data_IF_935287527845
#
_entry.id   IF_935287527845
#
_cell.length_a   1.000
_cell.length_b   1.000
_cell.length_c   1.000
_cell.angle_alpha   90.00
_cell.angle_beta   90.00
_cell.angle_gamma   90.00
#
_symmetry.space_group_name_H-M   'P 1'
#
loop_
_entity.id
_entity.type
_entity.pdbx_description
1 polymer ?
#
# COMPACT_ATOMS: atom_id res chain seq x y z
N UNK A 1 -21.36 -6.39 3.45
CA UNK A 1 -22.24 -5.46 2.48
C UNK A 1 -22.44 -5.93 1.29
N UNK A 2 -23.48 -5.06 0.80
CA UNK A 2 -24.47 -5.82 -0.33
C UNK A 2 -23.98 -5.14 -1.56
N UNK A 3 -23.53 -6.18 -2.65
CA UNK A 3 -22.67 -6.25 -3.81
C UNK A 3 -24.05 -5.71 -4.86
N UNK A 4 -24.95 -6.00 -4.62
CA UNK A 4 -25.99 -5.63 -5.69
C UNK A 4 -26.36 -3.85 -5.26
N UNK A 5 -26.28 -3.84 -4.18
CA UNK A 5 -26.50 -2.23 -3.62
C UNK A 5 -25.54 -1.66 -4.67
N UNK A 6 -24.09 -2.12 -4.24
CA UNK A 6 -22.95 -1.55 -4.61
C UNK A 6 -23.01 -1.31 -6.07
N UNK A 7 -23.22 -2.47 -6.62
CA UNK A 7 -23.57 -2.35 -8.33
C UNK A 7 -24.61 -1.01 -8.67
N UNK A 8 -25.85 -0.72 -7.75
CA UNK A 8 -27.15 -0.16 -8.24
C UNK A 8 -26.33 1.17 -8.31
N UNK A 9 -25.23 1.56 -7.34
CA UNK A 9 -25.07 3.34 -6.71
C UNK A 9 -23.47 3.37 -7.34
N UNK A 10 -22.72 2.89 -7.74
CA UNK A 10 -21.76 2.80 -7.80
C UNK A 10 -21.05 2.09 -9.44
N UNK A 11 -21.73 1.39 -9.84
CA UNK A 11 -21.33 0.42 -10.66
C UNK A 11 -21.44 0.96 -12.42
N UNK A 12 -20.64 0.67 -13.25
CA UNK A 12 -20.51 1.41 -14.42
C UNK A 12 -20.65 0.23 -15.73
N UNK A 13 -21.52 0.28 -16.29
CA UNK A 13 -21.89 -0.90 -16.93
C UNK A 13 -20.59 -1.01 -18.02
N UNK A 14 -19.95 -2.40 -18.09
CA UNK A 14 -18.65 -2.81 -18.77
C UNK A 14 -17.14 -2.69 -18.05
N UNK A 15 -17.52 -1.51 -17.05
CA UNK A 15 -16.07 -0.35 -16.89
C UNK A 15 -16.22 -1.04 -15.26
N UNK A 16 -17.04 -0.75 -14.09
CA UNK A 16 -17.24 -0.88 -12.72
C UNK A 16 -18.10 -1.77 -12.74
N UNK A 17 -17.76 -2.75 -11.61
CA UNK A 17 -18.58 -3.81 -11.16
C UNK A 17 -18.28 -4.23 -10.14
N UNK A 18 -18.88 -4.40 -8.62
CA UNK A 18 -18.82 -5.35 -7.81
C UNK A 18 -19.59 -6.62 -7.92
N UNK A 19 -18.49 -7.12 -7.33
CA UNK A 19 -18.60 -8.54 -7.23
C UNK A 19 -18.16 -9.30 -5.63
N UNK A 20 -18.56 -10.26 -5.74
CA UNK A 20 -17.72 -11.27 -4.39
C UNK A 20 -16.71 -12.00 -5.04
N UNK A 21 -15.41 -11.51 -4.22
CA UNK A 21 -14.38 -12.00 -3.69
C UNK A 21 -13.41 -13.38 -3.75
N UNK A 22 -12.40 -13.56 -3.24
CA UNK A 22 -11.70 -14.59 -2.72
C UNK A 22 -12.40 -14.29 -1.10
N UNK A 23 -12.59 -15.54 -0.12
CA UNK A 23 -13.03 -15.74 0.83
C UNK A 23 -14.42 -14.73 1.23
N UNK A 24 -15.15 -14.65 0.05
CA UNK A 24 -16.75 -13.68 0.01
C UNK A 24 -16.27 -12.52 0.31
N UNK A 25 -14.90 -11.71 0.31
CA UNK A 25 -14.73 -10.02 0.15
C UNK A 25 -15.58 -9.55 -0.73
N UNK A 26 -15.78 -8.52 -0.57
CA UNK A 26 -16.44 -7.51 -1.50
C UNK A 26 -15.07 -6.95 -2.24
N UNK A 27 -15.14 -7.42 -3.52
CA UNK A 27 -14.20 -6.51 -4.45
C UNK A 27 -15.03 -5.81 -5.49
N UNK A 28 -14.05 -4.48 -6.46
CA UNK A 28 -14.34 -3.69 -7.29
C UNK A 28 -13.61 -4.26 -8.44
N UNK A 29 -14.20 -4.70 -9.15
CA UNK A 29 -13.18 -4.80 -10.37
C UNK A 29 -13.48 -3.36 -11.40
N UNK A 30 -12.29 -3.02 -12.09
CA UNK A 30 -12.28 -1.94 -13.13
C UNK A 30 -11.67 -2.31 -14.16
N UNK A 31 -12.40 -2.34 -15.25
CA UNK A 31 -11.87 -2.58 -17.00
C UNK A 31 -12.15 -1.43 -17.59
N UNK A 32 -11.13 -0.25 -17.91
CA UNK A 32 -11.57 0.90 -18.77
C UNK A 32 -10.02 0.62 -19.59
N UNK A 33 -10.59 1.44 -20.95
CA UNK A 33 -9.39 1.50 -21.81
C UNK A 33 -8.16 1.55 -22.01
N UNK A 34 -7.81 2.16 -20.61
CA UNK A 34 -6.55 2.26 -20.29
C UNK A 34 -5.68 1.36 -19.69
N UNK A 35 -6.33 0.66 -18.81
CA UNK A 35 -5.91 -0.60 -17.62
C UNK A 35 -7.36 -1.27 -17.31
N UNK A 36 -7.30 -2.73 -16.24
CA UNK A 36 -7.72 -3.29 -15.88
C UNK A 36 -7.16 -3.05 -14.09
N UNK A 37 -7.98 -3.17 -12.66
CA UNK A 37 -7.86 -3.53 -12.19
C UNK A 37 -8.91 -3.90 -11.12
N UNK A 38 -8.43 -4.90 -9.98
CA UNK A 38 -9.41 -4.90 -8.65
C UNK A 38 -8.44 -4.51 -7.45
N UNK A 39 -9.75 -4.06 -6.88
CA UNK A 39 -10.04 -3.37 -5.45
C UNK A 39 -10.23 -3.77 -4.32
N UNK A 40 -9.82 -4.43 -3.16
CA UNK A 40 -10.60 -4.97 -2.10
C UNK A 40 -10.99 -3.54 -1.20
N UNK A 41 -12.33 -3.87 -1.30
CA UNK A 41 -13.59 -2.75 -0.18
C UNK A 41 -13.21 -3.41 1.13
N UNK A 42 -12.95 -4.78 1.35
CA UNK A 42 -12.10 -4.79 2.97
C UNK A 42 -10.74 -4.32 2.88
N UNK A 43 -10.25 -3.93 3.35
CA UNK A 43 -8.86 -3.11 3.74
C UNK A 43 -8.32 -2.33 2.94
N UNK A 44 -9.25 -1.62 1.90
CA UNK A 44 -8.96 -0.44 1.10
C UNK A 44 -8.06 -0.35 -0.06
N UNK A 45 -7.93 -1.95 -0.55
CA UNK A 45 -6.75 -2.26 -1.15
C UNK A 45 -6.57 -2.45 -2.56
N UNK A 46 -5.84 -1.88 -3.30
CA UNK A 46 -5.57 -2.22 -4.85
C UNK A 46 -5.20 -3.30 -4.75
N UNK A 47 -5.30 -4.66 -4.86
CA UNK A 47 -4.68 -5.70 -5.16
C UNK A 47 -4.28 -6.23 -6.63
N UNK A 48 -4.39 -5.49 -7.67
CA UNK A 48 -4.29 -5.47 -9.25
C UNK A 48 -3.82 -4.10 -9.78
N UNK A 49 -3.15 -3.98 -10.89
CA UNK A 49 -3.30 -2.95 -11.50
C UNK A 49 -2.62 -3.44 -12.80
N UNK A 50 -3.24 -3.62 -14.04
CA UNK A 50 -2.52 -4.02 -15.13
C UNK A 50 -3.03 -2.75 -16.67
N UNK A 51 -1.98 -2.19 -17.15
CA UNK A 51 -2.05 -1.04 -18.24
C UNK A 51 -2.25 -2.05 -19.55
N UNK A 52 -3.17 -1.54 -20.17
CA UNK A 52 -3.60 -2.24 -21.30
C UNK A 52 -2.57 -2.86 -22.02
N UNK A 53 -1.56 -1.88 -22.17
CA UNK A 53 0.09 -2.39 -23.15
C UNK A 53 0.71 -3.53 -22.63
N UNK A 54 0.50 -3.68 -21.41
CA UNK A 54 1.54 -4.67 -20.73
C UNK A 54 0.71 -5.47 -20.17
N UNK A 55 1.60 -6.75 -20.45
CA UNK A 55 1.03 -8.34 -20.12
C UNK A 55 0.72 -8.93 -18.90
N UNK A 56 1.48 -8.17 -17.73
CA UNK A 56 1.99 -8.66 -16.59
C UNK A 56 1.31 -7.55 -15.41
N UNK A 57 1.12 -7.76 -14.42
CA UNK A 57 0.13 -7.02 -13.26
C UNK A 57 1.37 -6.42 -13.04
N UNK A 58 1.50 -5.13 -12.26
CA UNK A 58 2.01 -4.38 -11.25
C UNK A 58 2.08 -5.06 -10.09
N UNK A 59 0.61 -5.15 -9.15
CA UNK A 59 1.09 -5.53 -8.15
C UNK A 59 0.91 -7.37 -8.22
N UNK A 60 2.22 -7.55 -7.20
CA UNK A 60 1.96 -8.85 -6.61
C UNK A 60 0.93 -9.82 -5.55
N UNK A 61 0.35 -10.84 -5.76
CA UNK A 61 -0.51 -11.01 -4.53
C UNK A 61 -0.29 -12.60 -4.55
N UNK A 62 -0.01 -13.13 -2.90
CA UNK A 62 0.10 -14.38 -2.68
C UNK A 62 -0.44 -15.54 -3.22
N UNK A 63 -0.52 -16.70 -3.54
CA UNK A 63 -1.69 -17.81 -3.84
C UNK A 63 -2.08 -17.87 -2.70
N UNK A 64 -1.31 -17.98 -1.27
CA UNK A 64 -1.48 -18.55 0.16
C UNK A 64 -2.06 -16.87 1.01
N UNK A 65 -2.20 -16.03 0.54
CA UNK A 65 -2.64 -15.01 1.11
C UNK A 65 -4.17 -15.34 1.61
N UNK A 66 -4.29 -14.72 2.92
CA UNK A 66 -5.58 -14.57 3.70
C UNK A 66 -6.65 -13.63 3.38
N UNK A 67 -7.11 -13.89 2.75
CA UNK A 67 -8.75 -13.26 2.02
C UNK A 67 -10.01 -13.79 3.02
N UNK A 68 -9.12 -12.92 4.09
CA UNK A 68 -10.26 -13.35 5.37
C UNK A 68 -10.71 -11.98 6.29
N UNK A 69 -11.96 -11.36 7.13
CA UNK A 69 -11.92 -10.58 7.69
C UNK A 69 -11.08 -10.69 8.63
N UNK A 70 -10.37 -9.55 9.56
CA UNK A 70 -9.54 -9.64 10.39
C UNK A 70 -8.16 -10.14 10.24
N UNK A 71 -7.91 -10.24 9.11
CA UNK A 71 -6.39 -10.75 8.74
C UNK A 71 -6.01 -9.20 7.37
N UNK A 72 -4.60 -9.22 7.58
CA UNK A 72 -4.22 -8.40 6.05
C UNK A 72 -4.47 -9.70 4.98
N UNK A 73 -4.41 -8.81 4.11
CA UNK A 73 -4.16 -9.56 2.44
C UNK A 73 -2.58 -9.09 2.41
N UNK A 74 -1.81 -10.50 2.12
CA UNK A 74 -0.41 -10.12 1.56
C UNK A 74 -0.07 -9.91 0.39
N UNK A 75 0.21 -8.83 0.06
CA UNK A 75 0.61 -8.64 -1.61
C UNK A 75 -0.21 -7.05 -2.21
N UNK A 76 -0.43 -6.67 -2.96
CA UNK A 76 -1.12 -5.67 -3.59
C UNK A 76 -0.39 -4.17 -2.97
N UNK A 77 -1.72 -3.21 -2.82
CA UNK A 77 -1.13 -2.16 -2.26
C UNK A 77 -1.59 -1.96 -0.38
N UNK A 78 -1.43 -2.89 0.68
CA UNK A 78 -1.53 -2.66 1.79
C UNK A 78 -1.29 -1.28 2.36
N UNK A 79 -2.64 -0.82 2.78
CA UNK A 79 -2.45 0.85 3.69
C UNK A 79 -2.54 0.62 5.32
N UNK A 80 -0.83 1.27 5.72
CA UNK A 80 -0.53 0.62 6.59
C UNK A 80 -0.59 2.45 7.44
N UNK A 81 -1.73 2.43 8.47
CA UNK A 81 -1.97 3.59 9.37
C UNK A 81 -2.94 3.26 10.56
N UNK A 82 -2.56 4.14 11.59
CA UNK A 82 -1.87 5.13 11.83
C UNK A 82 -0.49 4.71 12.32
N UNK A 83 -0.26 3.52 12.15
CA UNK A 83 1.52 3.35 12.22
C UNK A 83 1.73 2.43 11.60
N UNK A 84 3.35 2.51 10.98
CA UNK A 84 4.06 1.54 10.44
C UNK A 84 4.83 0.83 11.13
N UNK A 85 4.70 -0.48 11.01
CA UNK A 85 5.69 -1.52 11.59
C UNK A 85 4.99 -1.49 12.98
N UNK A 86 5.63 -2.15 14.11
CA UNK A 86 5.12 -2.23 15.27
C UNK A 86 4.02 -1.18 16.38
N UNK A 87 3.53 -1.75 16.77
CA UNK A 87 2.27 -0.50 17.66
C UNK A 87 2.86 0.06 18.17
N UNK A 88 3.06 1.16 18.26
CA UNK A 88 4.02 2.44 19.89
C UNK A 88 2.91 1.66 21.11
N UNK A 89 4.11 1.71 22.19
CA UNK A 89 3.77 1.98 23.42
C UNK A 89 2.80 2.54 23.99
N UNK A 90 1.23 2.03 24.38
CA UNK A 90 0.52 3.17 25.37
C UNK A 90 0.79 3.02 26.05
N UNK A 91 0.88 4.51 27.14
CA UNK A 91 1.16 4.45 28.67
C UNK A 91 0.54 3.98 29.76
N UNK A 92 -0.58 3.25 28.64
CA UNK A 92 -1.86 2.70 29.93
C UNK A 92 -1.97 1.14 30.07
N UNK A 93 -0.92 0.80 29.65
CA UNK A 93 -0.77 -1.09 30.55
C UNK A 93 -1.79 -1.79 30.11
N UNK A 94 -2.63 -1.94 28.90
CA UNK A 94 -3.64 -3.22 28.56
C UNK A 94 -3.04 -3.69 27.22
N UNK A 95 -2.71 -5.43 28.25
CA UNK A 95 -2.05 -6.21 27.50
C UNK A 95 -2.76 -6.48 26.62
N UNK A 96 -3.13 -5.98 25.56
CA UNK A 96 -4.54 -5.73 24.12
C UNK A 96 -2.90 -5.71 23.07
N UNK A 97 -2.42 -6.96 22.54
CA UNK A 97 -1.02 -6.60 21.37
C UNK A 97 -1.84 -6.30 20.17
N UNK A 98 -1.40 -5.07 19.83
CA UNK A 98 -2.24 -3.97 19.16
C UNK A 98 -1.67 -4.71 17.17
N UNK A 99 -2.43 -4.65 16.42
CA UNK A 99 -1.96 -5.14 15.21
C UNK A 99 -0.45 -4.68 14.64
N UNK A 100 0.10 -5.43 14.06
CA UNK A 100 1.23 -3.95 13.27
C UNK A 100 0.95 -3.31 12.33
N UNK A 101 1.66 -2.63 11.89
CA UNK A 101 1.22 -1.65 10.35
C UNK A 101 -0.51 -0.70 10.85
N UNK A 102 -0.99 -0.60 11.84
CA UNK A 102 -1.79 0.16 11.99
C UNK A 102 -3.22 -1.30 11.89
N UNK A 103 -4.67 -0.37 11.82
CA UNK A 103 -5.64 -1.41 11.86
C UNK A 103 -6.53 -0.95 10.82
N UNK A 104 -6.58 -0.31 9.59
CA UNK A 104 -7.33 0.36 8.61
C UNK A 104 -7.21 -1.08 7.17
N UNK A 105 -5.91 -1.61 7.32
CA UNK A 105 -6.02 -3.12 6.41
C UNK A 105 -6.46 -3.68 7.04
N UNK A 106 -7.32 -4.44 8.11
CA UNK A 106 -7.85 -4.88 8.59
C UNK A 106 -9.49 -4.94 8.87
N UNK A 107 -10.08 -3.60 7.76
CA UNK A 107 -11.50 -3.25 8.52
C UNK A 107 -12.17 -2.94 6.94
N UNK A 108 -13.39 -2.96 7.20
CA UNK A 108 -14.33 -2.51 5.50
C UNK A 108 -14.01 -0.82 5.54
N UNK A 109 -13.89 -0.24 4.45
CA UNK A 109 -14.01 0.82 4.01
C UNK A 109 -15.26 1.04 3.18
N UNK A 110 -15.59 2.53 3.08
CA UNK A 110 -17.10 3.08 1.95
C UNK A 110 -16.59 3.27 0.80
N UNK A 111 -17.80 3.14 -0.16
CA UNK A 111 -17.40 3.44 -1.37
C UNK A 111 -18.34 5.12 -1.26
N UNK A 112 -17.60 6.47 -1.58
CA UNK A 112 -17.81 7.22 -1.65
C UNK A 112 -18.02 7.64 -3.11
N UNK A 113 -17.09 7.29 -3.72
CA UNK A 113 -17.20 7.73 -5.40
C UNK A 113 -16.71 6.49 -6.33
N UNK A 114 -17.14 6.37 -7.35
CA UNK A 114 -16.38 5.27 -8.30
C UNK A 114 -17.00 5.33 -9.57
N UNK A 115 -16.53 6.67 -10.22
CA UNK A 115 -16.58 6.95 -11.61
C UNK A 115 -15.74 7.00 -12.63
N UNK A 116 -16.40 6.92 -13.97
CA UNK A 116 -16.02 7.36 -15.39
C UNK A 116 -15.41 8.40 -15.21
N UNK A 117 -14.39 9.26 -15.83
CA UNK A 117 -14.34 10.43 -16.44
C UNK A 117 -14.37 10.99 -17.38
N UNK A 118 -14.08 11.97 -18.08
CA UNK A 118 -14.50 12.38 -19.50
C UNK A 118 -13.52 11.85 -20.96
N UNK A 119 -12.37 11.54 -19.60
CA UNK A 119 -10.88 11.33 -20.92
C UNK A 119 -10.57 9.84 -20.48
N UNK A 120 -11.85 9.16 -19.44
CA UNK A 120 -11.46 7.58 -19.64
C UNK A 120 -10.99 6.95 -18.58
N UNK A 121 -10.41 7.87 -18.02
CA UNK A 121 -9.93 7.36 -16.53
C UNK A 121 -10.98 7.04 -15.61
N UNK A 122 -10.78 5.98 -14.45
CA UNK A 122 -11.67 5.81 -13.50
C UNK A 122 -11.34 6.31 -12.13
N UNK A 123 -12.01 7.16 -11.27
CA UNK A 123 -11.95 8.07 -10.05
C UNK A 123 -12.33 6.89 -9.15
N UNK A 124 -11.82 6.18 -8.30
CA UNK A 124 -12.34 5.96 -7.35
C UNK A 124 -12.08 6.34 -5.65
N UNK A 125 -12.95 6.32 -4.97
CA UNK A 125 -12.87 7.08 -3.24
C UNK A 125 -13.04 6.46 -2.83
N UNK A 126 -12.50 5.60 -1.51
CA UNK A 126 -12.90 5.08 -0.48
C UNK A 126 -12.50 5.72 0.74
N UNK A 127 -13.99 5.94 1.70
CA UNK A 127 -13.71 6.33 2.87
C UNK A 127 -13.51 5.23 4.20
N UNK A 128 -12.94 6.33 5.51
CA UNK A 128 -12.46 4.97 6.26
C UNK A 128 -12.77 6.15 8.18
N UNK A 129 -13.72 6.29 8.51
CA UNK A 129 -13.81 6.88 9.66
C UNK A 129 -13.73 6.33 11.04
N UNK A 130 -13.46 7.16 12.05
CA UNK A 130 -13.22 6.71 13.14
C UNK A 130 -14.84 6.04 13.89
N UNK A 131 -14.68 5.05 14.78
CA UNK A 131 -15.59 4.49 15.23
C UNK A 131 -15.73 4.30 16.77
N UNK A 132 -16.61 3.58 17.83
CA UNK A 132 -16.23 3.13 18.87
C UNK A 132 -15.20 2.29 18.84
N UNK A 133 -15.06 1.23 18.39
CA UNK A 133 -14.35 -0.12 18.18
C UNK A 133 -12.63 0.41 18.16
N UNK A 134 -12.75 1.56 17.19
CA UNK A 134 -11.29 1.98 16.74
C UNK A 134 -10.96 2.96 17.55
N UNK A 135 -11.38 3.61 18.47
CA UNK A 135 -10.90 4.44 19.65
C UNK A 135 -10.97 3.90 20.33
N UNK A 136 -11.07 2.86 20.93
CA UNK A 136 -10.63 1.85 21.88
C UNK A 136 -8.95 1.36 21.86
N UNK A 137 -8.63 1.34 20.43
CA UNK A 137 -7.35 0.84 20.07
C UNK A 137 -6.55 2.14 19.75
N UNK A 138 -7.07 3.43 19.28
CA UNK A 138 -6.46 4.80 19.01
C UNK A 138 -7.39 5.69 19.21
N UNK A 139 -7.34 6.70 20.33
CA UNK A 139 -8.14 7.28 20.79
C UNK A 139 -8.20 8.43 20.51
N UNK A 140 -8.06 8.63 18.68
CA UNK A 140 -8.32 10.12 17.96
C UNK A 140 -9.47 9.73 17.24
N UNK A 141 -10.28 11.11 16.86
CA UNK A 141 -10.76 11.20 15.66
C UNK A 141 -10.87 11.62 14.91
N UNK A 142 -10.74 10.81 13.67
CA UNK A 142 -10.47 11.03 12.39
C UNK A 142 -10.89 10.20 11.02
N UNK A 143 -10.56 11.04 9.79
CA UNK A 143 -11.38 10.70 8.60
C UNK A 143 -10.08 10.44 7.46
N UNK A 144 -10.66 9.35 6.85
CA UNK A 144 -9.51 9.01 5.31
C UNK A 144 -10.19 8.98 4.65
N UNK A 145 -9.66 9.34 3.50
CA UNK A 145 -9.82 9.26 1.61
C UNK A 145 -8.85 8.47 1.39
N UNK A 146 -9.08 7.30 0.58
CA UNK A 146 -8.43 6.95 -0.37
C UNK A 146 -8.79 7.05 -1.82
N UNK A 147 -7.98 8.00 -2.54
CA UNK A 147 -8.49 8.08 -4.26
C UNK A 147 -7.74 7.39 -5.04
N UNK A 148 -8.39 6.31 -5.61
CA UNK A 148 -7.45 5.81 -6.42
C UNK A 148 -7.72 6.67 -7.99
N UNK A 149 -6.81 6.42 -8.80
CA UNK A 149 -6.98 7.02 -9.97
C UNK A 149 -6.46 6.02 -11.16
N UNK A 150 -7.26 5.29 -12.03
CA UNK A 150 -6.85 3.88 -12.80
C UNK A 150 -6.92 4.98 -14.50
N UNK A 151 -6.15 4.71 -14.75
CA UNK A 151 -5.22 5.16 -16.34
C UNK A 151 -4.61 4.21 -16.67
N UNK A 152 -3.55 4.83 -17.83
CA UNK A 152 -1.97 4.23 -17.84
C UNK A 152 -1.41 3.82 -17.07
N UNK A 153 -1.64 4.93 -16.22
CA UNK A 153 -0.98 5.10 -14.98
C UNK A 153 -1.79 4.52 -13.37
N UNK A 154 -1.36 4.20 -12.27
CA UNK A 154 -1.70 4.14 -10.97
C UNK A 154 -1.17 5.25 -10.33
N UNK A 155 -2.35 5.92 -9.85
CA UNK A 155 -2.12 6.79 -8.73
C UNK A 155 -3.02 6.74 -7.70
N UNK A 156 -2.39 6.49 -6.13
CA UNK A 156 -3.06 6.44 -5.35
C UNK A 156 -2.63 7.43 -4.15
N UNK A 157 -4.21 8.27 -3.54
CA UNK A 157 -3.68 9.49 -2.68
C UNK A 157 -4.21 8.93 -1.16
N UNK A 158 -3.52 8.65 -0.29
CA UNK A 158 -4.01 9.17 1.16
C UNK A 158 -4.42 9.90 1.93
N UNK A 159 -5.69 10.43 2.46
CA UNK A 159 -5.87 11.76 2.92
C UNK A 159 -6.46 11.71 4.56
N UNK A 160 -5.49 12.08 5.33
CA UNK A 160 -5.88 12.07 6.58
C UNK A 160 -6.28 13.29 7.39
N UNK A 161 -7.35 13.66 7.87
CA UNK A 161 -8.29 14.64 8.48
C UNK A 161 -7.75 14.63 9.79
N UNK A 162 -7.45 15.46 10.56
CA UNK A 162 -8.26 15.11 11.63
C UNK A 162 -9.14 16.08 12.61
N UNK A 163 -10.29 15.07 12.67
CA UNK A 163 -11.48 15.75 13.17
C UNK A 163 -12.07 15.95 14.73
N UNK A 164 -11.07 15.33 15.29
CA UNK A 164 -10.80 15.63 16.54
C UNK A 164 -10.11 16.87 17.41
N UNK A 165 -10.23 17.12 18.83
CA UNK A 165 -10.13 18.16 19.33
C UNK A 165 -8.52 18.28 19.96
N UNK A 166 -7.66 17.37 19.60
CA UNK A 166 -6.25 17.05 19.95
C UNK A 166 -5.67 17.05 18.69
N UNK A 167 -4.41 17.57 18.60
CA UNK A 167 -3.37 16.67 18.16
C UNK A 167 -2.93 15.43 17.95
N UNK A 168 -2.82 14.73 16.99
CA UNK A 168 -2.43 13.48 17.22
C UNK A 168 -0.53 13.02 15.78
N UNK A 169 -0.31 12.15 16.34
CA UNK A 169 0.75 11.76 15.45
C UNK A 169 0.76 10.48 14.21
N UNK A 170 1.09 10.42 12.98
CA UNK A 170 0.88 9.16 12.70
C UNK A 170 2.41 9.02 12.15
N UNK A 171 2.59 7.52 11.78
CA UNK A 171 3.02 7.12 10.69
C UNK A 171 2.35 6.11 9.56
N UNK A 172 2.90 6.24 8.56
CA UNK A 172 2.31 5.38 7.47
C UNK A 172 2.88 5.22 6.34
N UNK A 173 2.32 3.96 5.81
CA UNK A 173 2.74 3.96 4.38
C UNK A 173 1.71 3.08 3.06
N UNK A 174 2.38 3.65 2.38
CA UNK A 174 1.37 2.61 1.05
C UNK A 174 2.47 1.52 0.54
N UNK A 175 2.22 0.40 0.97
CA UNK A 175 2.93 -0.60 1.60
C UNK A 175 3.29 -1.80 0.30
N UNK A 176 3.70 -1.28 -0.83
CA UNK A 176 3.56 -1.83 -2.32
C UNK A 176 4.32 -3.08 -2.93
N UNK A 177 3.75 -4.05 -2.68
CA UNK A 177 4.16 -4.97 -3.35
C UNK A 177 4.33 -5.41 -5.33
N UNK A 178 5.41 -5.26 -5.42
CA UNK A 178 5.91 -5.21 -6.94
C UNK A 178 5.91 -6.46 -7.62
N UNK A 179 4.67 -6.95 -8.48
CA UNK A 179 5.38 -8.17 -9.44
C UNK A 179 6.42 -7.95 -10.31
N UNK A 180 7.56 -8.64 -10.02
CA UNK A 180 8.58 -8.83 -10.93
C UNK A 180 8.69 -10.13 -11.40
N UNK A 181 9.51 -10.45 -12.43
CA UNK A 181 9.56 -11.49 -13.26
C UNK A 181 10.85 -12.46 -12.68
N UNK A 182 11.76 -11.75 -11.84
CA UNK A 182 12.69 -12.36 -11.13
C UNK A 182 13.40 -10.91 -10.66
N UNK A 183 12.96 -10.99 -8.67
CA UNK A 183 13.89 -10.95 -7.70
C UNK A 183 15.23 -10.35 -7.77
N UNK A 184 15.81 -11.52 -8.21
CA UNK A 184 17.55 -11.14 -7.95
C UNK A 184 18.06 -10.70 -9.06
N UNK A 185 17.09 -10.30 -9.91
CA UNK A 185 17.77 -9.30 -11.35
C UNK A 185 17.21 -8.31 -11.57
N UNK A 186 16.20 -7.43 -10.33
CA UNK A 186 15.64 -6.44 -10.46
C UNK A 186 16.80 -5.10 -9.97
N UNK A 187 16.53 -3.81 -10.57
CA UNK A 187 17.57 -2.99 -9.88
C UNK A 187 16.41 -2.37 -9.29
N UNK A 188 16.80 -1.12 -8.34
CA UNK A 188 16.19 0.05 -8.40
C UNK A 188 16.95 0.73 -8.20
N UNK A 189 16.56 2.14 -8.87
CA UNK A 189 17.31 3.21 -9.21
C UNK A 189 16.84 4.45 -8.73
N UNK A 190 17.44 5.73 -7.85
CA UNK A 190 17.20 6.45 -7.23
C UNK A 190 16.76 7.22 -6.19
N UNK A 191 17.55 5.90 -5.35
CA UNK A 191 17.96 5.52 -3.80
C UNK A 191 19.86 5.32 -4.04
N UNK A 192 20.27 5.86 -5.00
CA UNK A 192 22.23 5.91 -4.84
C UNK A 192 22.57 7.35 -3.53
N UNK A 193 23.55 7.03 -3.11
CA UNK A 193 23.82 8.04 -2.10
C UNK A 193 23.00 8.27 -0.88
N UNK A 194 21.69 7.95 -0.71
CA UNK A 194 20.62 8.32 0.46
C UNK A 194 21.43 7.37 1.55
N UNK A 195 20.69 8.03 2.43
CA UNK A 195 21.08 7.15 3.84
C UNK A 195 19.99 5.72 4.57
N UNK A 196 20.30 4.90 4.90
CA UNK A 196 19.29 3.96 5.18
C UNK A 196 19.58 3.29 6.60
N UNK A 197 18.55 2.75 7.06
CA UNK A 197 18.44 2.35 8.24
C UNK A 197 18.09 0.68 8.38
N UNK A 198 18.91 -0.47 8.10
CA UNK A 198 19.02 -1.24 8.14
C UNK A 198 18.10 -2.19 9.10
N UNK A 199 17.10 -2.69 9.17
CA UNK A 199 16.65 -3.38 10.72
C UNK A 199 17.16 -4.62 10.74
N UNK A 200 17.37 -5.21 9.51
CA UNK A 200 18.19 -6.48 9.99
C UNK A 200 19.29 -6.46 11.09
N UNK A 201 20.09 -5.47 11.06
CA UNK A 201 20.71 -5.00 11.39
C UNK A 201 20.99 -4.14 12.59
N UNK A 202 19.89 -3.90 13.42
CA UNK A 202 19.76 -3.16 14.26
C UNK A 202 19.18 -1.80 14.38
N UNK A 203 19.21 -1.18 13.29
CA UNK A 203 18.62 -0.02 12.78
C UNK A 203 20.08 0.80 12.51
N UNK A 204 21.30 -0.25 12.16
CA UNK A 204 22.82 0.86 11.31
C UNK A 204 22.30 1.36 10.31
N UNK A 205 22.77 2.44 10.59
CA UNK A 205 22.72 3.39 9.24
C UNK A 205 24.00 3.21 8.46
N UNK A 206 23.22 3.00 7.16
CA UNK A 206 24.32 2.78 5.76
C UNK A 206 24.03 3.78 4.52
N UNK A 207 24.91 3.93 4.13
CA UNK A 207 24.53 4.99 2.53
C UNK A 207 24.93 3.71 1.43
N UNK A 208 23.43 4.03 0.70
CA UNK A 208 23.45 3.14 -0.65
C UNK A 208 24.45 3.24 -1.32
N UNK A 209 25.34 2.74 -1.97
CA UNK A 209 26.01 2.50 -2.86
C UNK A 209 25.36 2.14 -4.74
N UNK A 210 25.67 2.68 -5.52
CA UNK A 210 25.13 2.41 -6.44
C UNK A 210 23.19 1.56 -6.52
N UNK A 211 22.55 1.12 -7.63
CA UNK A 211 21.70 0.23 -7.30
C UNK A 211 21.05 -0.22 -6.53
N UNK A 212 20.46 -0.50 -5.88
CA UNK A 212 19.59 -1.44 -5.46
C UNK A 212 19.19 -2.75 -6.04
N UNK A 213 20.18 -3.93 -5.45
CA UNK A 213 20.31 -4.95 -6.35
C UNK A 213 19.85 -6.22 -5.01
N UNK A 214 18.51 -7.05 -5.15
CA UNK A 214 18.19 -8.35 -3.79
C UNK A 214 19.30 -9.34 -4.20
N UNK A 215 20.19 -9.62 -3.28
CA UNK A 215 21.05 -10.94 -2.45
C UNK A 215 20.63 -11.71 -1.58
N UNK A 216 19.82 -11.16 -0.80
CA UNK A 216 19.52 -11.64 0.70
C UNK A 216 18.06 -10.90 1.18
N UNK A 217 18.07 -11.12 2.60
CA UNK A 217 16.74 -10.41 3.12
C UNK A 217 16.87 -9.13 3.35
N UNK A 218 16.06 -8.27 2.74
CA UNK A 218 16.54 -6.73 2.77
C UNK A 218 14.98 -6.12 3.55
N UNK A 219 15.20 -5.45 4.73
CA UNK A 219 14.34 -4.32 5.11
C UNK A 219 14.95 -3.31 5.77
N UNK A 220 15.08 -1.50 4.52
CA UNK A 220 15.79 -1.19 4.50
C UNK A 220 15.11 -0.04 4.18
N UNK A 221 15.07 1.32 5.17
CA UNK A 221 14.08 2.45 5.26
C UNK A 221 15.44 3.74 4.75
N UNK A 222 15.23 3.88 3.30
CA UNK A 222 15.84 4.88 2.86
C UNK A 222 15.19 6.15 3.36
N UNK A 223 16.26 7.55 3.84
CA UNK A 223 15.53 8.24 4.64
C UNK A 223 16.47 9.80 3.92
N UNK A 224 14.97 11.00 3.71
CA UNK A 224 15.22 11.93 3.07
C UNK A 224 14.95 12.22 1.31
N UNK A 225 14.25 11.00 0.72
CA UNK A 225 14.44 10.88 -0.59
C UNK A 225 13.81 11.86 -1.17
N UNK A 226 14.29 12.15 -2.21
CA UNK A 226 14.64 13.53 -3.05
C UNK A 226 13.71 13.72 -4.80
N UNK A 227 13.92 12.28 -4.93
CA UNK A 227 13.65 12.46 -6.50
C UNK A 227 12.47 10.70 -6.47
N UNK A 228 12.29 10.52 -7.77
CA UNK A 228 11.62 9.65 -7.75
C UNK A 228 11.76 8.28 -8.26
N UNK A 229 11.45 7.09 -8.48
CA UNK A 229 12.43 5.67 -8.45
C UNK A 229 12.07 5.33 -9.56
N UNK A 230 13.13 4.01 -10.22
CA UNK A 230 13.15 3.48 -11.13
C UNK A 230 13.22 2.05 -10.97
N UNK A 231 11.96 1.18 -11.09
CA UNK A 231 12.41 -0.38 -11.21
C UNK A 231 12.64 -1.01 -11.68
N UNK A 232 13.61 -1.37 -12.31
CA UNK A 232 14.34 -2.35 -13.88
C UNK A 232 13.82 -3.57 -13.76
N UNK A 233 12.97 -4.25 -14.46
CA UNK A 233 12.83 -5.55 -14.56
C UNK A 233 13.00 -6.39 -15.73
N UNK A 234 14.37 -6.42 -15.79
CA UNK A 234 14.76 -7.17 -16.87
C UNK A 234 14.07 -8.58 -17.41
N UNK A 235 13.48 -9.17 -16.44
CA UNK A 235 12.57 -10.36 -16.59
C UNK A 235 11.53 -10.28 -17.55
N UNK A 236 10.45 -9.29 -16.93
CA UNK A 236 9.57 -8.95 -17.59
C UNK A 236 9.69 -7.68 -18.82
N UNK A 237 10.60 -7.24 -18.96
CA UNK A 237 11.48 -6.44 -19.74
C UNK A 237 10.65 -4.82 -19.60
N UNK A 238 10.44 -4.35 -18.87
CA UNK A 238 9.63 -3.32 -18.05
C UNK A 238 10.32 -2.65 -16.92
N UNK A 239 10.55 -1.04 -16.95
CA UNK A 239 10.76 -0.47 -16.25
C UNK A 239 9.47 0.58 -15.87
N UNK A 240 9.24 0.39 -14.63
CA UNK A 240 8.28 1.02 -13.69
C UNK A 240 8.79 2.59 -12.68
N UNK A 241 8.20 4.00 -13.76
CA UNK A 241 8.74 4.51 -12.71
C UNK A 241 7.39 5.07 -11.41
N UNK A 242 7.89 5.74 -10.37
CA UNK A 242 7.55 5.23 -9.11
C UNK A 242 7.96 6.75 -8.83
N UNK A 243 6.52 7.81 -8.39
CA UNK A 243 6.86 9.25 -8.13
C UNK A 243 5.36 9.13 -6.77
N UNK A 244 6.24 10.17 -5.57
CA UNK A 244 5.67 10.38 -4.34
C UNK A 244 5.96 11.84 -4.02
N UNK A 245 4.43 11.92 -3.15
CA UNK A 245 4.39 12.95 -2.75
C UNK A 245 4.08 12.74 -1.03
N UNK A 246 4.25 13.55 0.10
CA UNK A 246 4.00 13.75 1.26
C UNK A 246 5.16 12.81 2.06
N UNK A 247 6.14 11.74 1.72
CA UNK A 247 6.59 10.76 2.03
C UNK A 247 8.12 12.07 2.12
N UNK A 248 8.71 11.20 3.76
CA UNK A 248 10.46 11.48 3.29
C UNK A 248 11.36 9.91 3.09
N UNK A 249 10.42 8.70 3.33
CA UNK A 249 11.09 7.52 3.19
C UNK A 249 10.80 6.91 2.13
N UNK A 250 11.62 6.08 1.84
CA UNK A 250 11.14 4.41 0.92
C UNK A 250 11.47 3.34 1.63
N UNK A 251 10.75 2.47 2.21
CA UNK A 251 11.09 1.14 2.27
C UNK A 251 11.30 0.40 1.51
N UNK A 252 12.42 -0.52 1.19
CA UNK A 252 12.56 -1.16 0.47
C UNK A 252 12.83 -2.78 1.49
N UNK A 253 11.74 -3.96 1.10
CA UNK A 253 11.75 -5.03 1.70
C UNK A 253 11.62 -6.43 0.85
N UNK A 254 12.22 -7.51 0.95
CA UNK A 254 12.20 -8.83 0.38
C UNK A 254 12.56 -9.72 1.20
N UNK A 255 11.49 -10.35 1.95
CA UNK A 255 12.05 -11.32 3.28
C UNK A 255 12.57 -12.53 3.01
N UNK A 256 13.33 -12.76 1.47
CA UNK A 256 13.87 -13.57 1.32
C UNK A 256 13.96 -14.83 1.50
N UNK A 257 14.44 -16.01 0.79
CA UNK A 257 13.73 -17.31 1.57
C UNK A 257 13.81 -18.09 2.43
N UNK A 258 14.37 -17.88 3.92
CA UNK A 258 14.17 -17.87 4.71
C UNK A 258 12.69 -17.43 5.39
N UNK A 259 12.43 -15.86 5.23
CA UNK A 259 11.52 -15.26 6.09
C UNK A 259 9.86 -15.68 4.98
N UNK A 260 10.34 -15.74 3.71
CA UNK A 260 9.11 -16.39 2.86
C UNK A 260 8.55 -17.39 3.10
N UNK A 261 9.38 -18.50 3.33
CA UNK A 261 9.08 -20.16 4.00
C UNK A 261 8.87 -20.03 5.91
N UNK A 262 9.25 -18.78 6.24
CA UNK A 262 8.55 -18.48 8.13
C UNK A 262 7.27 -18.32 7.66
N UNK A 263 6.84 -17.53 6.66
CA UNK A 263 5.49 -16.52 7.08
C UNK A 263 4.29 -17.60 5.94
N UNK A 264 2.93 -17.80 6.81
CA UNK A 264 1.98 -18.77 6.55
C UNK A 264 1.26 -17.80 5.31
N UNK A 265 1.22 -17.04 5.49
CA UNK A 265 0.46 -16.10 4.16
C UNK A 265 1.58 -15.30 3.09
N UNK A 266 2.84 -16.72 2.63
CA UNK A 266 3.26 -16.50 1.66
C UNK A 266 3.76 -18.24 1.03
N UNK A 267 4.32 -17.87 -0.13
CA UNK A 267 4.87 -19.51 -0.41
C UNK A 267 6.15 -19.28 -0.05
N UNK A 268 6.91 -20.24 0.04
CA UNK A 268 8.15 -20.20 0.16
C UNK A 268 8.67 -19.81 -1.11
N UNK A 269 8.37 -19.78 -2.38
CA UNK A 269 9.06 -19.52 -3.56
C UNK A 269 8.86 -18.22 -3.86
N UNK A 270 7.75 -17.50 -3.20
CA UNK A 270 7.38 -16.11 -3.56
C UNK A 270 7.78 -14.83 -3.23
N UNK A 271 9.09 -15.13 -2.48
CA UNK A 271 10.45 -13.91 -2.48
C UNK A 271 10.71 -13.67 -3.54
N UNK A 272 10.79 -14.59 -5.05
CA UNK A 272 11.40 -14.27 -5.99
C UNK A 272 10.77 -13.55 -6.89
N UNK A 273 9.66 -13.26 -6.78
CA UNK A 273 8.48 -12.64 -7.77
C UNK A 273 8.02 -11.39 -7.34
N UNK A 274 8.28 -10.84 -5.98
CA UNK A 274 8.26 -9.74 -5.38
C UNK A 274 9.19 -8.56 -5.07
N UNK A 275 9.34 -7.14 -5.19
CA UNK A 275 10.10 -6.97 -4.20
C UNK A 275 9.12 -5.51 -3.74
N UNK A 276 9.21 -5.47 -2.23
CA UNK A 276 8.11 -4.13 -1.80
C UNK A 276 9.03 -2.58 -1.98
N UNK A 277 8.00 -1.59 -2.73
CA UNK A 277 8.69 -0.43 -2.35
C UNK A 277 7.71 0.23 -1.85
N UNK A 278 7.81 0.58 -0.78
CA UNK A 278 6.95 1.58 0.24
C UNK A 278 6.86 3.19 0.59
N UNK A 279 6.34 3.85 0.13
CA UNK A 279 6.19 5.21 0.08
C UNK A 279 5.57 5.10 1.57
N UNK A 280 6.84 5.80 2.34
CA UNK A 280 6.28 5.97 3.69
C UNK A 280 6.23 6.68 4.22
N UNK A 281 5.87 7.54 5.67
CA UNK A 281 6.69 8.29 6.71
C UNK A 281 6.77 7.60 7.94
N UNK A 282 7.69 7.34 8.10
CA UNK A 282 9.09 5.95 8.71
C UNK A 282 9.68 6.57 10.14
N UNK A 283 10.30 5.57 10.93
CA UNK A 283 11.74 5.90 11.61
C UNK A 283 10.96 7.39 12.16
N UNK A 284 12.00 8.35 12.10
CA UNK A 284 12.21 10.06 12.05
C UNK A 284 11.14 10.85 11.45
N UNK A 285 10.28 10.33 10.47
CA UNK A 285 9.51 11.14 9.27
C UNK A 285 8.08 10.90 10.31
N UNK A 286 8.12 11.73 11.37
CA UNK A 286 6.75 11.18 11.82
C UNK A 286 5.87 12.37 11.48
N UNK A 287 4.47 12.29 11.38
CA UNK A 287 3.35 13.78 10.97
C UNK A 287 3.01 13.85 12.24
N UNK A 288 2.80 15.38 12.68
CA UNK A 288 1.79 15.65 13.55
C UNK A 288 0.60 16.29 12.70
N UNK A 289 -0.48 16.08 13.05
CA UNK A 289 -1.67 16.47 12.65
C UNK A 289 -2.60 17.09 13.84
N UNK A 290 -2.66 18.52 13.40
CA UNK A 290 -3.05 19.56 14.35
C UNK A 290 -4.77 19.09 13.98
N UNK A 291 -6.24 19.42 15.17
CA UNK A 291 -7.04 19.68 14.78
C UNK A 291 -7.90 20.63 13.90
N UNK A 292 -8.75 19.80 13.12
CA UNK A 292 -9.45 20.18 11.63
C UNK A 292 -8.35 20.16 10.55
N UNK A 293 -7.05 19.86 10.74
CA UNK A 293 -5.89 19.79 9.91
C UNK A 293 -5.81 18.84 9.02
N UNK A 294 -5.44 18.50 7.56
CA UNK A 294 -5.28 17.56 7.31
C UNK A 294 -3.88 17.07 6.62
N UNK A 295 -3.60 15.81 6.02
CA UNK A 295 -1.98 15.34 5.51
C UNK A 295 -2.26 14.40 4.50
N UNK A 296 -1.25 14.64 3.48
CA UNK A 296 -1.71 13.71 1.84
C UNK A 296 0.12 13.09 1.58
N UNK A 297 0.09 11.61 1.83
CA UNK A 297 0.51 10.82 1.28
C UNK A 297 0.08 10.55 -0.35
N UNK A 298 0.84 10.35 -1.43
CA UNK A 298 0.86 9.90 -2.52
C UNK A 298 1.76 9.47 -3.37
N UNK A 299 1.17 8.53 -4.06
CA UNK A 299 2.35 7.72 -4.98
C UNK A 299 1.94 7.43 -6.56
N UNK A 300 2.31 7.70 -7.70
CA UNK A 300 2.00 7.23 -9.39
C UNK A 300 3.11 6.45 -9.70
N UNK A 301 2.51 5.23 -10.22
CA UNK A 301 3.08 3.98 -10.93
C UNK A 301 2.72 3.96 -12.39
N UNK A 302 3.57 4.35 -13.58
CA UNK A 302 4.06 3.81 -14.51
C UNK A 302 5.14 3.72 -15.62
N UNK A 303 4.66 2.96 -16.48
CA UNK A 303 5.66 2.77 -17.45
C UNK A 303 6.78 3.42 -18.07
N UNK A 304 7.91 3.30 -18.16
CA UNK A 304 8.93 4.68 -18.67
C UNK A 304 9.03 3.96 -19.78
#
# INVERSE_FOLDING_TARGET
MNIQQLNSDFGVANQIEFVEGKGGLPFMQVNNTKASALISIYAGQVLSFRPANEAEDFMFISESAYFTEGKAIKGGIPICWPWFGAAPEMKNGADNKKPDHGFVRNSYWSVATAKVLANGDTKIILEFEDTDKTREIWPYSFYLALEIMISDSLTIELLTRNTGKQAFTITEALHTYFNVGDATRVEVLGLEHTEYLDKKADFVKVCQVGAITLTEETDHIHTDIKHGLVLNDPAFKRKIKISSSGNKNVVVWNPWAKGSADMKDLDKDDYKHFICLEIANAASDIVEILPNSEYKIATNYSIV
#
